data_IF_277374266689
#
_entry.id   IF_277374266689
#
_cell.length_a   1.000
_cell.length_b   1.000
_cell.length_c   1.000
_cell.angle_alpha   90.00
_cell.angle_beta   90.00
_cell.angle_gamma   90.00
#
_symmetry.space_group_name_H-M   'P 1'
#
loop_
_entity.id
_entity.type
_entity.pdbx_description
1 polymer ?
#
# COMPACT_ATOMS: atom_id res chain seq x y z
N UNK A 1 -6.97 -6.26 -4.57
CA UNK A 1 -7.22 -5.30 -4.64
C UNK A 1 -5.92 -5.11 -5.81
N UNK A 2 -6.03 -4.10 -6.86
CA UNK A 2 -5.25 -4.19 -8.32
C UNK A 2 -3.66 -3.71 -7.70
N UNK A 3 -2.84 -4.32 -7.14
CA UNK A 3 -1.61 -3.64 -7.41
C UNK A 3 -0.88 -4.70 -6.32
N UNK A 4 0.29 -5.20 -7.27
CA UNK A 4 0.92 -6.30 -6.78
C UNK A 4 3.00 -6.14 -6.67
N UNK A 5 3.49 -7.07 -6.49
CA UNK A 5 4.59 -6.90 -6.65
C UNK A 5 5.14 -6.20 -7.26
N UNK A 6 4.51 -6.34 -8.87
CA UNK A 6 5.28 -5.56 -10.28
C UNK A 6 5.07 -3.96 -9.57
N UNK A 7 4.74 -3.71 -8.50
CA UNK A 7 4.05 -2.51 -8.43
C UNK A 7 4.84 -1.82 -7.12
N UNK A 8 5.18 -2.64 -5.96
CA UNK A 8 5.07 -2.18 -4.71
C UNK A 8 6.40 -3.16 -4.56
N UNK A 9 7.04 -3.90 -5.22
CA UNK A 9 8.28 -4.62 -4.66
C UNK A 9 7.85 -5.75 -3.74
N UNK A 10 8.77 -6.94 -3.10
CA UNK A 10 7.99 -7.59 -2.43
C UNK A 10 8.88 -7.30 -0.90
N UNK A 11 9.57 -6.15 -0.75
CA UNK A 11 10.18 -5.89 0.29
C UNK A 11 8.52 -5.99 1.18
N UNK A 12 9.62 -6.04 2.55
CA UNK A 12 8.30 -6.34 3.81
C UNK A 12 8.76 -6.02 4.92
N UNK A 13 8.01 -5.65 5.99
CA UNK A 13 8.42 -5.63 7.81
C UNK A 13 7.61 -6.51 8.30
N UNK A 14 8.30 -6.82 9.51
CA UNK A 14 7.55 -7.74 10.60
C UNK A 14 7.17 -6.77 11.73
N UNK A 15 5.81 -7.33 11.81
CA UNK A 15 5.32 -6.50 12.95
C UNK A 15 4.90 -7.38 14.07
N UNK A 16 5.22 -6.86 15.54
CA UNK A 16 5.33 -7.60 16.46
C UNK A 16 3.58 -7.62 16.89
N UNK A 17 3.10 -8.35 16.72
CA UNK A 17 1.39 -8.37 17.68
C UNK A 17 1.29 -8.59 19.32
N UNK A 18 0.00 -8.42 19.62
CA UNK A 18 0.26 -8.32 21.06
C UNK A 18 0.50 -9.33 21.54
N UNK A 19 -0.19 -10.43 21.23
CA UNK A 19 -0.09 -11.91 21.22
C UNK A 19 1.21 -12.80 20.87
N UNK A 20 2.11 -12.15 21.00
CA UNK A 20 3.53 -12.53 20.34
C UNK A 20 3.78 -12.91 19.28
N UNK A 21 2.51 -13.03 18.47
CA UNK A 21 2.87 -13.64 17.06
C UNK A 21 3.53 -12.50 16.16
N UNK A 22 4.48 -12.77 15.74
CA UNK A 22 4.79 -12.23 14.36
C UNK A 22 3.77 -12.16 13.12
N UNK A 23 3.79 -10.95 12.53
CA UNK A 23 3.07 -11.02 11.41
C UNK A 23 4.18 -9.71 9.94
N UNK A 24 4.32 -10.25 9.20
CA UNK A 24 4.48 -10.02 7.81
C UNK A 24 3.60 -9.29 7.00
N UNK A 25 3.82 -7.82 6.94
CA UNK A 25 3.32 -7.09 6.04
C UNK A 25 3.98 -6.31 5.01
N UNK A 26 3.72 -5.88 3.69
CA UNK A 26 3.84 -5.61 2.75
C UNK A 26 3.63 -4.34 2.34
N UNK A 27 3.06 -3.33 3.45
CA UNK A 27 2.45 -1.97 3.25
C UNK A 27 1.26 -2.00 4.27
N UNK A 28 1.50 -0.37 4.74
CA UNK A 28 0.18 0.29 5.36
C UNK A 28 -1.00 0.54 4.17
N UNK A 29 -2.14 0.70 5.28
CA UNK A 29 -3.86 1.41 4.41
C UNK A 29 -3.54 2.29 4.80
N UNK A 30 -3.61 3.88 3.66
CA UNK A 30 -4.24 5.11 3.89
C UNK A 30 -5.49 5.31 3.19
N UNK A 31 -6.63 5.85 4.15
CA UNK A 31 -7.83 6.25 3.27
C UNK A 31 -7.94 7.10 2.41
N UNK A 32 -8.62 7.25 1.65
CA UNK A 32 -9.14 8.54 0.90
C UNK A 32 -10.37 8.90 1.29
N UNK A 33 -10.41 10.21 2.61
CA UNK A 33 -11.32 10.89 2.67
C UNK A 33 -12.15 12.33 2.16
N UNK A 34 -12.74 12.83 1.33
CA UNK A 34 -12.53 13.73 0.78
C UNK A 34 -11.58 14.10 -0.24
N UNK A 35 -10.96 13.37 -1.02
CA UNK A 35 -10.00 13.77 -1.90
C UNK A 35 -8.75 13.80 -1.06
N UNK A 36 -8.33 13.79 0.56
CA UNK A 36 -7.66 14.03 1.23
C UNK A 36 -7.01 12.40 1.68
N UNK A 37 -5.51 12.13 1.42
CA UNK A 37 -4.78 10.72 2.16
C UNK A 37 -4.29 10.75 3.03
N UNK A 38 -4.63 11.43 4.02
CA UNK A 38 -3.95 11.98 5.21
C UNK A 38 -4.12 10.70 5.95
N UNK A 39 -5.04 10.08 6.23
CA UNK A 39 -5.80 9.67 7.17
C UNK A 39 -4.53 8.09 7.34
N UNK A 40 -3.83 7.80 8.04
CA UNK A 40 -3.48 6.01 7.94
C UNK A 40 -3.93 5.32 8.94
N UNK A 41 -4.36 4.37 8.58
CA UNK A 41 -4.78 3.45 9.17
C UNK A 41 -4.04 2.50 10.43
N UNK A 42 -4.71 1.97 11.60
CA UNK A 42 -3.58 1.42 12.42
C UNK A 42 -3.14 0.46 12.12
N UNK A 43 -1.61 0.10 12.07
CA UNK A 43 -1.16 -1.46 11.31
C UNK A 43 -1.77 -2.26 12.18
N UNK A 44 -2.10 -2.28 13.34
CA UNK A 44 -2.66 -3.29 14.29
C UNK A 44 -4.37 -4.12 13.49
N UNK A 45 -4.21 -3.67 12.51
CA UNK A 45 -5.32 -4.67 12.01
C UNK A 45 -5.21 -4.29 10.33
N UNK A 46 -4.80 -3.27 9.88
CA UNK A 46 -4.92 -2.59 8.61
C UNK A 46 -3.73 -3.00 8.11
N UNK A 47 -3.37 -3.62 7.04
CA UNK A 47 -1.93 -3.91 5.77
C UNK A 47 -2.26 -4.60 4.87
N UNK A 48 -1.17 -4.54 3.77
CA UNK A 48 -0.69 -5.54 3.01
C UNK A 48 -0.56 -6.59 3.32
N UNK A 49 -1.39 -7.84 3.25
CA UNK A 49 -1.20 -9.01 4.06
C UNK A 49 -0.29 -10.06 2.90
N UNK A 50 -0.46 -9.81 1.28
CA UNK A 50 -0.54 -10.66 0.77
C UNK A 50 0.25 -9.92 -0.94
N UNK A 51 0.95 -10.41 -1.33
CA UNK A 51 0.92 -9.72 -2.71
C UNK A 51 1.37 -10.90 -3.82
N UNK A 52 0.76 -11.10 -4.66
CA UNK A 52 1.06 -11.48 -6.18
C UNK A 52 1.46 -11.08 -6.95
N UNK A 53 1.65 -11.15 -8.28
CA UNK A 53 2.43 -10.23 -9.25
C UNK A 53 1.50 -9.15 -9.29
N UNK A 54 0.13 -9.49 -9.74
CA UNK A 54 -0.71 -7.92 -10.09
C UNK A 54 -0.83 -7.69 -8.68
N UNK A 55 -1.74 -8.43 -8.16
CA UNK A 55 -2.99 -8.47 -7.10
C UNK A 55 -2.04 -8.09 -5.87
N UNK A 56 -3.21 -7.73 -5.07
CA UNK A 56 -2.71 -8.05 -3.70
C UNK A 56 -4.25 -8.45 -2.42
N UNK A 57 -3.52 -8.89 -1.40
CA UNK A 57 -4.59 -9.07 -0.74
C UNK A 57 -4.18 -8.06 0.55
N UNK A 58 -5.26 -7.11 0.89
CA UNK A 58 -5.41 -6.39 2.17
C UNK A 58 -6.29 -7.31 3.31
N UNK A 59 -5.41 -6.70 4.36
CA UNK A 59 -6.44 -7.01 6.21
C UNK A 59 -7.05 -5.79 6.43
N UNK A 60 -8.25 -5.44 6.42
CA UNK A 60 -8.77 -4.57 7.47
C UNK A 60 -9.75 -4.54 8.81
N UNK A 61 -9.42 -4.32 9.51
CA UNK A 61 -9.93 -4.32 10.91
C UNK A 61 -11.78 -4.26 10.61
N UNK A 62 -12.84 -5.03 11.33
CA UNK A 62 -14.33 -5.19 11.17
C UNK A 62 -14.89 -3.72 10.86
N UNK A 63 -14.35 -2.66 11.46
CA UNK A 63 -15.12 -1.17 11.53
C UNK A 63 -14.74 -0.96 9.73
N UNK A 64 -13.53 -0.79 9.26
CA UNK A 64 -13.07 -0.65 8.02
C UNK A 64 -13.64 -0.77 7.40
N UNK A 65 -13.82 -2.75 7.31
CA UNK A 65 -13.69 -3.28 6.13
C UNK A 65 -15.66 -3.24 5.81
N UNK A 66 -16.36 -2.71 6.51
CA UNK A 66 -17.72 -2.25 6.20
C UNK A 66 -17.64 -0.97 5.66
N UNK A 67 -17.03 -0.13 6.09
CA UNK A 67 -16.69 1.47 4.75
C UNK A 67 -16.36 1.14 3.44
N UNK A 68 -16.03 0.29 2.97
CA UNK A 68 -15.09 -0.57 2.00
C UNK A 68 -15.94 -0.68 1.08
N UNK A 69 -16.05 -0.79 -0.25
CA UNK A 69 -16.85 -1.47 -1.32
C UNK A 69 -15.89 -1.50 -2.47
N UNK A 70 -16.53 -2.97 -2.93
CA UNK A 70 -15.70 -3.00 -4.39
C UNK A 70 -15.62 -1.62 -5.40
N UNK A 71 -14.59 -1.65 -5.72
CA UNK A 71 -14.43 0.12 -6.84
C UNK A 71 -14.05 1.19 -6.20
N UNK A 72 -13.71 1.17 -5.22
CA UNK A 72 -13.47 2.37 -4.13
C UNK A 72 -11.71 2.24 -4.11
N UNK A 73 -11.37 3.28 -4.03
CA UNK A 73 -10.20 3.74 -3.80
C UNK A 73 -9.50 4.09 -2.71
N UNK A 74 -8.18 3.25 -2.28
CA UNK A 74 -7.60 2.94 -0.77
C UNK A 74 -6.14 3.78 -1.63
N UNK A 75 -5.35 4.05 -0.36
CA UNK A 75 -3.90 3.91 -0.75
C UNK A 75 -2.77 3.27 0.09
N UNK A 76 -1.93 2.84 -0.50
CA UNK A 76 -0.94 1.85 0.72
C UNK A 76 0.18 2.76 0.55
N UNK A 77 0.60 2.48 1.79
CA UNK A 77 2.26 3.41 2.14
C UNK A 77 2.89 2.09 2.17
N UNK A 78 3.94 2.12 0.81
CA UNK A 78 4.78 1.01 0.71
C UNK A 78 5.69 0.70 2.24
N UNK A 79 6.19 -0.62 2.27
CA UNK A 79 7.55 -0.45 3.01
C UNK A 79 8.23 0.55 2.82
N UNK A 80 9.44 0.09 1.44
CA UNK A 80 9.92 0.85 0.86
C UNK A 80 9.70 1.59 -0.28
N UNK A 81 10.04 3.00 -0.44
CA UNK A 81 8.92 3.86 -0.89
C UNK A 81 9.96 4.23 -2.53
N UNK A 82 11.40 3.86 -1.98
CA UNK A 82 12.25 3.53 -2.84
C UNK A 82 12.58 2.89 -4.03
N UNK A 83 12.08 1.42 -3.62
CA UNK A 83 11.57 0.57 -4.95
C UNK A 83 10.76 0.16 -4.90
N UNK A 84 9.26 1.31 -4.41
CA UNK A 84 8.16 1.02 -5.25
C UNK A 84 8.14 2.52 -6.03
N UNK A 85 8.58 2.96 -6.29
CA UNK A 85 9.41 4.40 -7.23
C UNK A 85 9.98 3.68 -8.57
N UNK A 86 10.81 2.74 -7.94
CA UNK A 86 12.06 1.73 -9.30
C UNK A 86 10.76 1.06 -10.02
N UNK A 87 10.09 0.12 -9.33
CA UNK A 87 9.23 -0.48 -10.18
C UNK A 87 7.95 -0.25 -10.79
N UNK A 88 7.85 1.39 -10.46
CA UNK A 88 6.98 1.87 -11.38
C UNK A 88 7.28 2.91 -12.40
N UNK A 89 8.73 2.90 -12.40
CA UNK A 89 9.25 3.96 -13.29
C UNK A 89 9.48 5.64 -13.09
N UNK A 90 8.04 5.96 -12.33
CA UNK A 90 7.64 7.33 -12.42
C UNK A 90 6.38 6.98 -11.88
N UNK A 91 5.82 8.40 -11.31
CA UNK A 91 4.65 8.48 -10.59
C UNK A 91 3.82 10.00 -11.06
N UNK A 92 2.76 9.89 -10.69
CA UNK A 92 2.00 10.95 -10.81
C UNK A 92 2.13 11.60 -9.08
N UNK A 93 2.43 13.29 -8.94
CA UNK A 93 2.02 13.78 -7.24
C UNK A 93 0.79 14.11 -7.39
N UNK A 94 0.26 14.97 -6.47
CA UNK A 94 -0.89 15.01 -5.82
C UNK A 94 -1.78 16.45 -6.83
N UNK A 95 -0.93 17.25 -7.84
CA UNK A 95 -0.98 18.08 -8.70
C UNK A 95 -0.98 17.17 -10.38
N UNK A 96 -1.22 15.77 -9.75
CA UNK A 96 -1.09 15.27 -11.56
C UNK A 96 -0.07 15.44 -12.32
N UNK A 97 1.41 16.18 -11.88
CA UNK A 97 2.46 16.06 -12.48
C UNK A 97 2.75 14.90 -12.38
N UNK A 98 3.48 14.55 -13.82
CA UNK A 98 4.46 13.39 -14.00
C UNK A 98 5.44 13.42 -13.26
N UNK A 99 6.19 12.52 -12.64
CA UNK A 99 7.66 12.60 -11.81
C UNK A 99 8.14 11.77 -12.97
N UNK A 100 9.13 10.94 -13.69
CA UNK A 100 10.05 10.41 -13.86
C UNK A 100 11.38 10.33 -12.65
N UNK A 101 11.50 8.60 -12.95
CA UNK A 101 12.50 8.41 -12.23
C UNK A 101 13.84 8.40 -12.97
N UNK A 102 14.56 9.43 -11.95
CA UNK A 102 16.19 9.45 -12.46
C UNK A 102 16.41 7.65 -13.14
N UNK A 103 17.05 8.07 -14.29
CA UNK A 103 17.85 6.52 -14.82
C UNK A 103 16.94 5.65 -15.01
N UNK A 104 15.65 5.90 -15.16
CA UNK A 104 14.64 4.72 -15.54
C UNK A 104 15.09 4.36 -17.09
N UNK A 105 15.21 3.08 -17.14
CA UNK A 105 15.32 3.22 -18.54
C UNK A 105 13.87 2.21 -19.57
N UNK A 106 13.65 2.28 -20.42
CA UNK A 106 12.42 1.84 -21.25
C UNK A 106 12.78 0.98 -22.15
#
# INVERSE_FOLDING_TARGET
VHGGAVHLSKDRLTLQQENETETEIFGGIVRLRDKDWSQILPLSGNYVRKLSQEHGIIRLSESEFDNIRVGDLIGILPVHSCLTADCMGGYLNENGRYISMMNWRR
#
